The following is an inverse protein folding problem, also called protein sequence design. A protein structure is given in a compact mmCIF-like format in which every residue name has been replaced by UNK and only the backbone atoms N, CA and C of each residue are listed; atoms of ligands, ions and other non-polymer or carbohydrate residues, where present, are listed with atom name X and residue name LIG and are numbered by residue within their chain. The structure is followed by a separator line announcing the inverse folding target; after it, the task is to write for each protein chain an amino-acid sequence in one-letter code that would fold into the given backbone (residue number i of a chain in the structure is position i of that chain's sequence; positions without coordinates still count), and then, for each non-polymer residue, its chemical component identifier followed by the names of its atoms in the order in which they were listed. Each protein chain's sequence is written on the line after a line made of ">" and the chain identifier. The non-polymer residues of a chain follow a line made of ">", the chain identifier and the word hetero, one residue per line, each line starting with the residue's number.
data_IF_882304603382
#
_entry.id   IF_882304603382
#
_cell.length_a   1.000
_cell.length_b   1.000
_cell.length_c   1.000
_cell.angle_alpha   90.00
_cell.angle_beta   90.00
_cell.angle_gamma   90.00
#
_symmetry.space_group_name_H-M   'P 1'
#
loop_
_entity.id
_entity.type
_entity.pdbx_description
1 polymer ?
#
# COMPACT_ATOMS: atom_id res chain seq x y z
N UNK A 1 7.55 -14.97 18.67
CA UNK A 1 7.92 -15.77 17.50
C UNK A 1 8.20 -15.01 16.19
N UNK A 2 9.24 -14.01 16.11
CA UNK A 2 9.45 -14.08 14.37
C UNK A 2 9.23 -15.07 13.19
N UNK A 3 8.19 -15.32 12.26
CA UNK A 3 8.71 -15.71 10.87
C UNK A 3 8.46 -15.19 9.73
N UNK A 4 9.40 -15.66 8.72
CA UNK A 4 9.42 -14.99 8.01
C UNK A 4 8.34 -15.21 6.80
N UNK A 5 8.06 -13.36 6.43
CA UNK A 5 7.23 -13.11 5.79
C UNK A 5 7.37 -11.74 4.32
N UNK A 6 6.43 -12.50 3.51
CA UNK A 6 6.49 -11.51 2.67
C UNK A 6 5.81 -10.00 2.04
N UNK A 7 6.87 -9.28 2.51
CA UNK A 7 6.58 -7.43 2.58
C UNK A 7 6.97 -6.83 1.07
N UNK A 8 5.94 -6.30 1.06
CA UNK A 8 6.07 -5.17 -0.03
C UNK A 8 6.66 -3.78 0.07
N UNK A 9 7.57 -2.98 -0.07
CA UNK A 9 8.35 -2.19 0.02
C UNK A 9 7.16 -0.74 -0.57
N UNK A 10 6.42 -0.46 0.77
CA UNK A 10 5.18 0.38 0.25
C UNK A 10 5.67 1.84 0.34
N UNK A 11 6.99 2.45 0.20
CA UNK A 11 7.26 3.57 0.29
C UNK A 11 7.55 4.08 -1.51
N UNK A 12 7.86 3.36 -1.78
CA UNK A 12 8.44 3.49 -3.52
C UNK A 12 6.66 3.69 -3.88
N UNK A 13 6.33 2.72 -3.86
CA UNK A 13 4.60 2.54 -4.16
C UNK A 13 3.54 3.73 -4.10
N UNK A 14 3.81 4.14 -3.01
CA UNK A 14 3.29 5.75 -2.77
C UNK A 14 3.80 6.81 -3.20
N UNK A 15 5.07 7.36 -3.74
CA UNK A 15 5.21 8.27 -3.84
C UNK A 15 4.70 8.99 -5.66
N UNK A 16 4.40 7.44 -6.74
CA UNK A 16 3.70 8.04 -7.57
C UNK A 16 2.24 8.10 -7.40
N UNK A 17 1.72 7.13 -6.59
CA UNK A 17 0.28 7.56 -5.63
C UNK A 17 0.28 9.28 -5.50
N UNK A 18 1.10 9.57 -4.30
CA UNK A 18 0.93 10.88 -3.93
C UNK A 18 1.13 12.02 -5.34
N UNK A 19 2.24 11.21 -6.21
CA UNK A 19 2.30 12.81 -7.23
C UNK A 19 0.88 12.66 -8.39
N UNK A 20 0.51 11.51 -8.66
CA UNK A 20 -0.81 11.72 -9.47
C UNK A 20 -1.71 12.47 -8.75
N UNK A 21 -1.78 12.67 -7.48
CA UNK A 21 -3.15 13.69 -6.92
C UNK A 21 -2.86 15.06 -6.67
N UNK A 22 -0.92 15.31 -6.10
CA UNK A 22 -0.46 16.43 -6.05
C UNK A 22 -1.10 17.03 -7.51
N UNK A 23 -0.89 16.44 -8.99
CA UNK A 23 -0.47 16.70 -10.43
C UNK A 23 -1.92 17.21 -10.53
N UNK A 24 -3.02 16.77 -10.01
CA UNK A 24 -4.74 16.57 -9.98
C UNK A 24 -4.97 15.66 -11.68
N UNK A 25 -4.36 14.96 -11.29
CA UNK A 25 -4.28 13.40 -12.48
C UNK A 25 -5.42 12.59 -11.61
N UNK A 26 -5.46 12.46 -10.30
CA UNK A 26 -6.40 12.01 -9.46
C UNK A 26 -7.09 13.07 -8.44
N UNK A 27 -8.94 13.18 -8.75
CA UNK A 27 -9.20 14.16 -7.84
C UNK A 27 -10.35 13.35 -6.50
N UNK A 28 -10.72 13.85 -5.64
CA UNK A 28 -11.12 12.93 -4.71
C UNK A 28 -12.59 14.30 -4.58
N UNK A 29 -13.52 13.39 -4.61
CA UNK A 29 -14.73 14.28 -4.16
C UNK A 29 -15.48 13.52 -2.61
N UNK A 30 -15.90 14.22 -1.41
CA UNK A 30 -15.27 15.52 -1.87
C UNK A 30 -13.84 15.64 -1.61
N UNK A 31 -13.46 16.59 -1.46
CA UNK A 31 -11.84 17.20 -1.58
C UNK A 31 -11.24 17.31 -0.15
N UNK A 32 -11.99 17.32 0.97
CA UNK A 32 -11.95 16.87 2.43
C UNK A 32 -10.81 15.49 2.50
N UNK A 33 -10.92 14.35 1.94
CA UNK A 33 -10.40 13.12 1.45
C UNK A 33 -8.94 13.60 1.36
N UNK A 34 -8.38 14.28 0.50
CA UNK A 34 -6.84 14.44 0.16
C UNK A 34 -6.55 14.39 0.80
N UNK A 35 -6.74 15.20 2.65
CA UNK A 35 -5.80 15.23 3.40
C UNK A 35 -5.51 14.45 4.10
N UNK A 36 -6.50 13.31 4.40
CA UNK A 36 -6.79 12.41 4.97
C UNK A 36 -5.34 11.47 4.11
N UNK A 37 -5.93 11.24 2.96
CA UNK A 37 -4.99 10.24 2.16
C UNK A 37 -3.40 10.62 2.14
N UNK A 38 -3.36 11.96 2.18
CA UNK A 38 -1.74 12.51 1.93
C UNK A 38 -1.21 12.04 3.26
N UNK A 39 -1.87 11.99 4.21
CA UNK A 39 -1.52 11.45 6.26
C UNK A 39 -1.26 9.91 6.06
N UNK A 40 -2.38 9.51 5.27
CA UNK A 40 -2.19 8.05 5.13
C UNK A 40 -0.83 7.16 4.70
N UNK A 41 -0.41 8.29 3.15
CA UNK A 41 0.43 7.99 1.86
C UNK A 41 1.70 8.22 2.57
N UNK A 42 1.87 9.35 3.43
CA UNK A 42 3.32 9.87 3.82
C UNK A 42 3.55 9.25 5.31
N UNK A 43 3.18 8.31 5.99
CA UNK A 43 3.41 7.45 7.19
C UNK A 43 3.33 5.82 6.74
N UNK A 44 3.52 5.43 5.36
CA UNK A 44 2.99 4.16 5.12
C UNK A 44 3.74 3.28 5.11
N UNK A 45 4.01 2.19 6.20
CA UNK A 45 4.35 1.10 6.13
C UNK A 45 4.48 -0.10 5.47
N UNK A 46 5.21 -0.99 5.29
CA UNK A 46 5.75 -1.99 4.58
C UNK A 46 4.68 -2.63 4.31
N UNK A 47 4.27 -3.32 3.48
CA UNK A 47 2.68 -4.17 3.37
C UNK A 47 3.19 -5.95 3.47
N UNK A 48 2.79 -6.71 4.61
CA UNK A 48 2.80 -8.05 4.79
C UNK A 48 1.50 -8.47 3.44
N UNK A 49 2.25 -9.20 2.72
CA UNK A 49 1.18 -9.85 1.72
C UNK A 49 0.81 -11.19 1.35
N UNK A 50 2.05 -11.73 2.91
CA UNK A 50 2.29 -13.36 3.10
C UNK A 50 0.97 -13.33 3.39
N UNK A 51 -0.14 -14.44 4.06
CA UNK A 51 -0.54 -15.13 4.97
C UNK A 51 -0.57 -16.81 5.21
N UNK A 52 -0.62 -17.28 6.07
CA UNK A 52 -0.76 -18.67 6.65
C UNK A 52 -2.57 -18.79 6.67
N UNK A 53 -3.05 -18.73 5.49
CA UNK A 53 -4.46 -18.91 5.19
C UNK A 53 -4.50 -20.53 4.05
N UNK A 54 -5.87 -21.07 3.98
CA UNK A 54 -6.68 -21.90 3.51
C UNK A 54 -7.11 -21.56 2.18
N UNK A 55 -7.75 -20.29 1.91
CA UNK A 55 -8.05 -20.23 1.10
C UNK A 55 -7.35 -18.25 0.43
N UNK A 56 -7.50 -18.51 -0.93
CA UNK A 56 -6.55 -17.12 -1.40
C UNK A 56 -5.52 -18.12 -2.91
N UNK A 57 -5.09 -16.55 -3.32
CA UNK A 57 -4.30 -16.85 -4.65
C UNK A 57 -2.79 -17.56 -3.55
N UNK A 58 -2.80 -18.55 -4.20
CA UNK A 58 -1.01 -19.30 -3.74
C UNK A 58 -0.21 -17.97 -4.42
N UNK A 59 1.03 -17.82 -3.53
CA UNK A 59 2.35 -17.20 -3.65
C UNK A 59 3.37 -17.93 -4.64
N UNK A 60 3.74 -17.50 -5.47
CA UNK A 60 4.63 -18.59 -6.64
C UNK A 60 5.92 -19.15 -5.61
N UNK A 61 6.30 -17.90 -4.97
CA UNK A 61 7.85 -18.60 -4.14
C UNK A 61 7.49 -19.72 -2.70
N UNK A 62 6.04 -19.72 -2.75
CA UNK A 62 5.82 -20.73 -1.46
C UNK A 62 5.74 -21.96 -2.22
N UNK A 63 7.03 -22.83 -2.81
CA UNK A 63 7.46 -24.46 -3.24
C UNK A 63 8.40 -24.35 -2.48
#
# INVERSE_FOLDING_TARGET
>A
MLTDQWYVRADVLAKPAVEAVENGDIQFVPKQYENMYFSWMRDIQDWCISRQLWWGSPYPGMV
#
